data_IF_691914191383
#
_entry.id   IF_691914191383
#
_cell.length_a   1.000
_cell.length_b   1.000
_cell.length_c   1.000
_cell.angle_alpha   90.00
_cell.angle_beta   90.00
_cell.angle_gamma   90.00
#
_symmetry.space_group_name_H-M   'P 1'
#
loop_
_entity.id
_entity.type
_entity.pdbx_description
1 polymer ?
#
# COMPACT_ATOMS: atom_id res chain seq x y z
N UNK A 1 4.91 -3.67 -12.65
CA UNK A 1 3.27 -4.63 -12.87
C UNK A 1 2.58 -3.48 -12.22
N UNK A 2 1.31 -3.92 -12.66
CA UNK A 2 -0.04 -2.98 -12.18
C UNK A 2 -1.15 -3.69 -12.11
N UNK A 3 -2.10 -3.98 -10.70
CA UNK A 3 -3.03 -4.52 -10.57
C UNK A 3 -4.27 -3.32 -10.57
N UNK A 4 -5.80 -3.47 -11.01
CA UNK A 4 -7.03 -2.32 -10.26
C UNK A 4 -6.94 -2.72 -9.00
N UNK A 5 -7.29 -1.46 -8.60
CA UNK A 5 -7.88 -1.40 -7.46
C UNK A 5 -8.82 -2.64 -6.86
N UNK A 6 -9.36 -2.85 -5.66
CA UNK A 6 -10.30 -3.60 -5.29
C UNK A 6 -11.58 -3.36 -5.84
N UNK A 7 -11.90 -1.90 -5.66
CA UNK A 7 -13.30 -1.50 -6.27
C UNK A 7 -13.20 -1.41 -7.86
N UNK A 8 -12.28 -1.27 -8.71
CA UNK A 8 -12.12 -1.51 -9.76
C UNK A 8 -12.28 -2.56 -10.50
N UNK A 9 -11.53 -3.94 -9.60
CA UNK A 9 -11.44 -5.00 -9.70
C UNK A 9 -12.69 -5.88 -9.87
N UNK A 10 -13.86 -5.17 -8.87
CA UNK A 10 -15.29 -5.72 -8.43
C UNK A 10 -16.09 -5.45 -9.60
N UNK A 11 -15.35 -4.28 -10.46
CA UNK A 11 -16.39 -4.07 -11.62
C UNK A 11 -15.39 -4.78 -12.91
N UNK A 12 -14.62 -5.75 -12.69
CA UNK A 12 -14.07 -6.05 -13.99
C UNK A 12 -14.36 -7.57 -15.01
N UNK A 13 -14.77 -7.24 -15.43
CA UNK A 13 -15.67 -8.79 -16.56
C UNK A 13 -14.44 -9.67 -17.10
N UNK A 14 -13.43 -9.85 -16.73
CA UNK A 14 -12.66 -10.95 -16.73
C UNK A 14 -12.89 -11.79 -18.05
N UNK A 15 -14.18 -12.62 -17.71
CA UNK A 15 -14.76 -13.59 -18.52
C UNK A 15 -15.38 -12.90 -20.12
N UNK A 16 -15.39 -11.95 -20.13
CA UNK A 16 -15.50 -11.01 -21.31
C UNK A 16 -14.85 -11.17 -22.61
N UNK A 17 -13.21 -11.10 -21.28
CA UNK A 17 -12.51 -10.91 -22.88
C UNK A 17 -12.09 -11.79 -23.74
N UNK A 18 -12.70 -13.17 -23.63
CA UNK A 18 -12.52 -14.25 -24.49
C UNK A 18 -13.66 -14.64 -25.12
N UNK A 19 -14.66 -13.28 -25.04
CA UNK A 19 -15.79 -13.07 -25.99
C UNK A 19 -15.14 -11.99 -26.63
N UNK A 20 -14.58 -11.02 -26.56
CA UNK A 20 -13.86 -10.12 -27.22
C UNK A 20 -12.57 -10.58 -28.22
N UNK A 21 -12.03 -11.29 -28.11
CA UNK A 21 -10.76 -12.06 -28.24
C UNK A 21 -11.15 -12.89 -29.70
N UNK A 22 -12.41 -13.23 -29.78
CA UNK A 22 -13.65 -14.21 -30.82
C UNK A 22 -13.63 -13.34 -31.94
N UNK A 23 -14.40 -11.95 -31.22
CA UNK A 23 -15.24 -10.61 -32.33
C UNK A 23 -14.08 -10.22 -32.77
N UNK A 24 -12.97 -10.26 -32.40
CA UNK A 24 -11.80 -9.66 -33.22
C UNK A 24 -10.68 -10.49 -34.74
N UNK A 25 -10.79 -11.66 -33.70
CA UNK A 25 -10.89 -12.48 -34.86
C UNK A 25 -11.38 -12.96 -35.53
N UNK A 26 -12.65 -13.09 -35.56
CA UNK A 26 -13.91 -12.83 -36.29
C UNK A 26 -13.92 -11.76 -37.26
N UNK A 27 -13.59 -10.53 -36.68
CA UNK A 27 -13.37 -9.28 -38.02
C UNK A 27 -12.60 -9.39 -38.51
N UNK A 28 -10.72 -9.82 -37.97
CA UNK A 28 -10.19 -9.65 -38.82
C UNK A 28 -10.32 -10.74 -39.90
N UNK A 29 -11.18 -11.76 -39.32
CA UNK A 29 -11.09 -13.01 -41.31
C UNK A 29 -12.07 -12.33 -41.69
N UNK A 30 -12.98 -11.66 -41.54
CA UNK A 30 -14.31 -11.37 -42.48
C UNK A 30 -13.09 -10.42 -43.61
N UNK A 31 -12.46 -9.26 -42.49
CA UNK A 31 -11.56 -8.13 -43.29
C UNK A 31 -10.87 -8.99 -44.64
N UNK A 32 -10.45 -9.69 -43.99
CA UNK A 32 -9.36 -10.90 -45.22
C UNK A 32 -9.91 -11.46 -46.13
N UNK A 33 -11.52 -11.85 -45.98
CA UNK A 33 -12.42 -12.16 -47.23
C UNK A 33 -12.78 -11.08 -48.14
N UNK A 34 -13.17 -10.03 -47.46
CA UNK A 34 -14.04 -8.95 -47.69
C UNK A 34 -12.56 -8.56 -49.03
N UNK A 35 -11.24 -8.22 -48.53
CA UNK A 35 -10.48 -8.02 -49.32
C UNK A 35 -9.50 -9.00 -50.60
N UNK A 36 -10.08 -9.94 -50.02
CA UNK A 36 -9.71 -10.59 -51.42
C UNK A 36 -10.50 -11.16 -52.35
N UNK A 37 -12.23 -10.93 -51.92
CA UNK A 37 -12.61 -11.00 -52.79
C UNK A 37 -12.83 -9.82 -53.64
N UNK A 38 -12.56 -8.39 -53.00
CA UNK A 38 -12.51 -6.83 -53.95
C UNK A 38 -11.34 -7.29 -55.02
N UNK A 39 -10.15 -8.10 -54.41
CA UNK A 39 -8.80 -8.12 -55.78
C UNK A 39 -8.81 -9.26 -56.82
N UNK A 40 -9.88 -9.81 -56.33
CA UNK A 40 -10.55 -11.28 -56.93
C UNK A 40 -11.19 -10.32 -58.30
N UNK A 41 -11.93 -9.56 -57.93
CA UNK A 41 -13.69 -9.16 -58.78
C UNK A 41 -12.70 -8.16 -59.80
N UNK A 42 -11.60 -7.39 -59.62
CA UNK A 42 -10.86 -6.40 -59.86
C UNK A 42 -9.51 -6.91 -61.40
N UNK A 43 -9.60 -7.96 -60.25
CA UNK A 43 -8.38 -8.99 -61.50
C UNK A 43 -9.21 -9.32 -62.41
N UNK A 44 -10.44 -9.78 -62.36
CA UNK A 44 -11.36 -10.57 -63.66
C UNK A 44 -11.94 -9.27 -64.26
N UNK A 45 -11.94 -7.91 -64.32
CA UNK A 45 -12.49 -6.60 -64.53
C UNK A 45 -11.00 -6.37 -65.53
N UNK A 46 -9.86 -7.01 -65.27
CA UNK A 46 -8.62 -6.41 -66.70
C UNK A 46 -8.54 -7.93 -67.17
N UNK A 47 -8.50 -8.77 -66.82
CA UNK A 47 -8.51 -10.97 -67.34
C UNK A 47 -9.61 -10.45 -68.45
N UNK A 48 -10.99 -9.92 -68.22
CA UNK A 48 -12.21 -10.12 -69.50
C UNK A 48 -11.96 -8.98 -70.16
N UNK A 49 -10.75 -7.69 -70.40
CA UNK A 49 -10.41 -6.90 -70.70
C UNK A 49 -11.39 -5.66 -70.63
N UNK A 50 -12.75 -6.07 -69.67
CA UNK A 50 -13.52 -5.00 -69.53
C UNK A 50 -12.86 -3.42 -68.75
N UNK A 51 -11.96 -3.48 -68.50
CA UNK A 51 -11.31 -2.75 -68.22
C UNK A 51 -9.28 -2.60 -68.64
N UNK A 52 -9.45 -1.47 -69.39
CA UNK A 52 -7.45 -1.74 -69.62
C UNK A 52 -7.28 -0.22 -69.25
N UNK A 53 -5.64 0.00 -70.00
CA UNK A 53 -5.15 1.27 -69.79
C UNK A 53 -4.28 1.84 -68.86
N UNK A 54 -3.84 2.39 -68.64
CA UNK A 54 -3.60 3.44 -67.63
C UNK A 54 -4.22 3.58 -66.31
N UNK A 55 -5.12 3.65 -66.52
CA UNK A 55 -6.68 4.09 -65.75
C UNK A 55 -6.87 2.57 -64.54
N UNK A 56 -6.64 1.68 -65.21
CA UNK A 56 -6.81 0.06 -64.98
C UNK A 56 -5.51 -0.34 -64.30
N UNK A 57 -4.18 0.17 -64.28
CA UNK A 57 -3.24 0.17 -63.93
C UNK A 57 -2.98 0.52 -62.91
N UNK A 58 -3.68 2.06 -62.41
CA UNK A 58 -3.42 2.80 -61.56
C UNK A 58 -4.70 2.70 -60.35
N UNK A 59 -5.38 1.86 -60.99
CA UNK A 59 -6.73 1.28 -60.32
C UNK A 59 -6.22 -0.28 -59.63
N UNK A 60 -5.97 -1.15 -60.51
CA UNK A 60 -5.10 -2.12 -59.56
C UNK A 60 -4.24 -1.90 -58.55
N UNK A 61 -3.41 -0.98 -58.93
CA UNK A 61 -2.12 -0.64 -57.91
C UNK A 61 -2.76 0.38 -56.76
N UNK A 62 -3.85 0.97 -57.14
CA UNK A 62 -4.70 1.81 -55.44
C UNK A 62 -5.22 0.70 -54.82
N UNK A 63 -5.52 -0.49 -55.41
CA UNK A 63 -6.20 -1.67 -54.80
C UNK A 63 -5.37 -2.68 -53.95
N UNK A 64 -4.01 -2.91 -55.12
CA UNK A 64 -3.19 -3.64 -54.10
C UNK A 64 -2.61 -2.88 -52.95
N UNK A 65 -2.61 -1.64 -52.94
CA UNK A 65 -1.69 -1.26 -51.63
C UNK A 65 -3.03 -0.98 -50.77
N UNK A 66 -3.74 -0.91 -50.96
CA UNK A 66 -5.03 -0.81 -50.32
C UNK A 66 -5.49 -2.05 -49.13
N UNK A 67 -5.35 -3.56 -49.91
CA UNK A 67 -5.50 -4.86 -50.06
C UNK A 67 -4.14 -5.02 -49.03
N UNK A 68 -3.04 -4.56 -49.38
CA UNK A 68 -2.00 -5.01 -48.28
C UNK A 68 -2.17 -4.33 -46.92
N UNK A 69 -2.53 -3.21 -47.00
CA UNK A 69 -2.88 -2.22 -45.61
C UNK A 69 -4.17 -3.49 -44.46
N UNK A 70 -4.98 -3.51 -45.84
CA UNK A 70 -5.95 -4.68 -45.08
C UNK A 70 -6.01 -5.58 -44.41
N UNK A 71 -4.72 -6.17 -45.25
CA UNK A 71 -4.14 -7.69 -44.71
C UNK A 71 -3.53 -7.65 -43.77
N UNK A 72 -2.64 -6.41 -43.25
CA UNK A 72 -1.82 -6.20 -42.09
C UNK A 72 -3.04 -6.11 -41.01
N UNK A 73 -3.78 -4.78 -41.34
CA UNK A 73 -5.00 -4.81 -40.33
C UNK A 73 -5.38 -6.26 -39.61
N UNK A 74 -5.96 -7.15 -40.99
CA UNK A 74 -6.45 -8.56 -40.87
C UNK A 74 -5.68 -9.70 -39.65
N UNK A 75 -4.73 -9.39 -40.12
CA UNK A 75 -3.27 -9.98 -39.39
C UNK A 75 -3.19 -9.59 -37.80
N UNK A 76 -3.00 -8.47 -37.46
CA UNK A 76 -3.07 -7.69 -36.65
C UNK A 76 -4.36 -8.55 -35.26
N UNK A 77 -5.23 -8.15 -36.24
CA UNK A 77 -6.20 -8.56 -34.82
C UNK A 77 -6.70 -10.12 -35.08
N UNK A 78 -6.54 -10.62 -35.95
CA UNK A 78 -6.31 -12.72 -36.09
C UNK A 78 -4.91 -12.71 -34.89
N UNK A 79 -3.40 -12.18 -35.03
CA UNK A 79 -2.99 -12.78 -33.89
C UNK A 79 -3.13 -11.79 -32.48
N UNK A 80 -3.69 -10.73 -32.66
CA UNK A 80 -3.60 -10.74 -31.41
C UNK A 80 -4.95 -11.22 -30.26
N UNK A 81 -6.17 -11.64 -30.84
CA UNK A 81 -7.03 -12.83 -30.67
C UNK A 81 -6.21 -13.65 -30.47
N UNK A 82 -5.08 -14.46 -30.64
CA UNK A 82 -4.40 -15.92 -30.60
C UNK A 82 -3.89 -15.21 -28.97
N UNK A 83 -2.89 -14.15 -28.90
CA UNK A 83 -2.25 -13.74 -27.94
C UNK A 83 -3.72 -13.29 -26.62
N UNK A 84 -4.68 -13.16 -26.42
CA UNK A 84 -5.82 -12.90 -25.96
C UNK A 84 -6.47 -13.93 -25.85
N UNK A 85 -6.19 -15.52 -26.58
CA UNK A 85 -7.04 -16.65 -26.12
C UNK A 85 -6.11 -17.84 -25.83
N UNK A 86 -4.68 -17.26 -25.30
CA UNK A 86 -4.06 -17.90 -24.51
C UNK A 86 -3.94 -17.23 -23.34
N UNK A 87 -3.98 -16.09 -22.69
CA UNK A 87 -3.77 -16.06 -21.87
C UNK A 87 -5.05 -15.52 -20.86
N UNK A 88 -6.40 -15.64 -21.81
CA UNK A 88 -7.38 -15.60 -20.67
C UNK A 88 -7.84 -16.29 -19.94
N UNK A 89 -7.26 -18.21 -19.70
CA UNK A 89 -7.46 -18.89 -18.96
C UNK A 89 -6.93 -18.37 -17.90
N UNK A 90 -5.54 -17.83 -17.31
CA UNK A 90 -5.20 -17.66 -16.36
C UNK A 90 -5.43 -16.49 -15.70
N UNK A 91 -5.58 -15.45 -16.53
CA UNK A 91 -6.58 -14.12 -16.14
C UNK A 91 -7.79 -14.66 -15.43
N UNK A 92 -8.38 -15.03 -15.81
CA UNK A 92 -9.69 -15.70 -15.24
C UNK A 92 -9.67 -16.73 -14.24
N UNK A 93 -8.90 -17.54 -14.16
CA UNK A 93 -8.40 -18.21 -13.21
C UNK A 93 -7.64 -18.03 -12.16
N UNK A 94 -7.33 -17.20 -12.01
CA UNK A 94 -6.09 -15.50 -11.32
C UNK A 94 -7.92 -14.98 -11.00
N UNK A 95 -8.15 -13.77 -11.26
CA UNK A 95 -9.74 -13.18 -10.80
C UNK A 95 -10.29 -14.18 -10.01
N UNK A 96 -10.78 -15.55 -10.53
CA UNK A 96 -11.91 -16.12 -9.95
C UNK A 96 -11.09 -16.73 -8.50
N UNK A 97 -9.55 -17.24 -8.35
CA UNK A 97 -9.49 -17.01 -7.09
C UNK A 97 -8.98 -15.97 -6.04
N UNK A 98 -9.34 -14.89 -6.67
CA UNK A 98 -9.20 -13.32 -5.84
C UNK A 98 -10.67 -13.21 -5.79
N UNK A 99 -11.84 -13.33 -6.42
CA UNK A 99 -13.01 -13.18 -6.08
C UNK A 99 -13.54 -14.44 -5.04
N UNK A 100 -12.94 -15.59 -5.22
CA UNK A 100 -13.20 -16.67 -3.78
C UNK A 100 -12.61 -16.53 -2.54
N UNK A 101 -11.25 -15.79 -2.76
CA UNK A 101 -10.37 -15.08 -1.42
C UNK A 101 -11.17 -13.95 -0.50
N UNK A 102 -11.73 -13.01 -1.96
CA UNK A 102 -12.68 -11.76 -1.45
C UNK A 102 -13.60 -12.80 -0.26
N UNK A 103 -14.23 -13.42 -1.16
CA UNK A 103 -15.74 -14.18 -0.34
C UNK A 103 -16.10 -14.56 1.01
N UNK A 104 -14.49 -15.54 0.71
CA UNK A 104 -14.26 -15.87 2.60
C UNK A 104 -13.73 -15.28 3.14
N UNK A 105 -12.72 -14.05 2.88
CA UNK A 105 -12.03 -12.70 3.60
C UNK A 105 -13.59 -12.07 4.29
N UNK A 106 -14.29 -11.86 3.60
CA UNK A 106 -15.30 -10.40 3.86
C UNK A 106 -16.75 -11.46 4.44
N UNK A 107 -16.57 -12.53 4.68
CA UNK A 107 -17.93 -13.31 5.36
C UNK A 107 -17.64 -13.54 6.66
N UNK A 108 -16.33 -12.50 7.20
CA UNK A 108 -15.49 -12.87 8.40
C UNK A 108 -15.79 -11.03 9.01
N UNK A 109 -14.97 -11.46 10.40
CA UNK A 109 -14.73 -9.72 10.47
C UNK A 109 -13.59 -9.22 10.02
N UNK A 110 -13.09 -9.48 8.84
CA UNK A 110 -12.09 -9.01 7.65
C UNK A 110 -12.59 -7.87 6.61
N UNK A 111 -12.11 -7.36 6.04
CA UNK A 111 -12.19 -6.42 4.82
C UNK A 111 -11.35 -6.44 3.82
N UNK A 112 -11.52 -6.12 3.08
CA UNK A 112 -10.02 -6.14 1.97
C UNK A 112 -10.05 -4.51 1.23
N UNK A 113 -9.07 -3.30 1.76
CA UNK A 113 -8.92 -2.48 1.23
C UNK A 113 -8.55 -2.39 -0.61
N UNK A 114 -8.56 -0.83 -1.36
CA UNK A 114 -8.43 -0.67 -2.74
C UNK A 114 -7.25 -1.23 -3.03
N UNK A 115 -6.44 -0.75 -1.86
CA UNK A 115 -4.66 -0.96 -1.86
C UNK A 115 -4.19 -2.73 -1.52
N UNK A 116 -5.59 -3.66 -1.69
CA UNK A 116 -5.41 -5.33 -0.93
C UNK A 116 -4.99 -5.52 -0.22
N UNK A 117 -5.32 -5.02 0.82
CA UNK A 117 -4.70 -4.55 2.39
C UNK A 117 -5.44 -5.78 3.12
N UNK A 118 -5.54 -6.83 3.75
CA UNK A 118 -6.63 -7.88 4.58
C UNK A 118 -6.36 -7.05 6.12
N UNK A 119 -7.42 -6.22 6.28
CA UNK A 119 -7.94 -5.75 7.77
C UNK A 119 -8.92 -6.10 8.47
N UNK A 120 -9.08 -6.55 9.67
CA UNK A 120 -9.55 -6.41 10.29
C UNK A 120 -11.12 -4.97 10.90
N UNK A 121 -12.60 -5.28 10.49
CA UNK A 121 -13.53 -4.31 10.56
C UNK A 121 -13.07 -3.62 11.83
N UNK A 122 -13.53 -2.30 11.75
CA UNK A 122 -13.76 -1.22 12.75
C UNK A 122 -14.83 -1.52 13.97
N UNK A 123 -14.67 -2.64 15.19
CA UNK A 123 -15.40 -3.01 16.07
C UNK A 123 -14.59 -3.47 17.14
N UNK A 124 -15.28 -2.93 18.49
CA UNK A 124 -14.63 -3.39 19.95
C UNK A 124 -14.62 -5.02 19.83
N UNK A 125 -13.46 -5.33 19.75
CA UNK A 125 -13.50 -6.85 20.34
C UNK A 125 -12.31 -7.58 21.00
N UNK A 126 -12.90 -8.16 21.94
CA UNK A 126 -12.22 -8.92 23.12
C UNK A 126 -10.57 -8.66 22.70
N UNK A 127 -9.64 -8.14 23.45
CA UNK A 127 -7.99 -8.58 22.90
C UNK A 127 -7.60 -9.46 22.21
N UNK A 128 -7.92 -10.86 22.79
CA UNK A 128 -7.61 -11.89 22.45
C UNK A 128 -8.37 -12.67 20.91
N UNK A 129 -9.20 -11.92 20.68
CA UNK A 129 -9.81 -12.00 19.37
C UNK A 129 -9.25 -10.58 18.06
N UNK A 130 -9.32 -9.63 18.86
CA UNK A 130 -8.25 -8.72 18.01
C UNK A 130 -7.42 -9.26 17.90
N UNK A 131 -6.26 -9.75 17.98
CA UNK A 131 -5.08 -10.61 18.20
C UNK A 131 -5.46 -11.69 16.96
N UNK A 132 -6.36 -12.35 17.15
CA UNK A 132 -6.19 -13.27 16.32
C UNK A 132 -6.89 -13.47 15.05
N UNK A 133 -7.59 -11.81 14.82
CA UNK A 133 -8.03 -11.52 13.70
C UNK A 133 -6.85 -10.81 12.91
N UNK A 134 -5.79 -10.43 13.35
CA UNK A 134 -4.51 -10.07 12.78
C UNK A 134 -3.89 -11.23 12.79
N UNK A 135 -3.93 -12.15 13.37
CA UNK A 135 -3.13 -13.49 12.77
C UNK A 135 -3.67 -14.28 11.50
N UNK A 136 -5.13 -13.92 11.48
CA UNK A 136 -5.93 -14.29 9.95
C UNK A 136 -6.00 -13.56 9.20
N UNK A 137 -5.67 -12.22 9.20
CA UNK A 137 -5.23 -11.19 7.80
C UNK A 137 -4.23 -11.35 7.78
N UNK A 138 -3.19 -11.50 8.37
CA UNK A 138 -1.73 -11.33 7.63
C UNK A 138 -1.79 -13.02 7.38
N UNK A 139 -2.43 -14.51 7.53
CA UNK A 139 -2.29 -15.52 6.76
C UNK A 139 -3.01 -15.24 5.70
N UNK A 140 -4.49 -14.86 5.45
CA UNK A 140 -5.32 -14.10 4.22
C UNK A 140 -4.46 -13.47 2.90
N UNK A 141 -3.55 -12.43 3.31
CA UNK A 141 -2.59 -11.91 3.28
C UNK A 141 -2.00 -12.29 1.81
N UNK A 142 -0.92 -13.96 2.75
CA UNK A 142 -0.40 -14.64 1.96
C UNK A 142 -0.91 -15.45 0.99
N UNK A 143 -2.08 -15.57 1.43
CA UNK A 143 -3.02 -16.34 0.12
C UNK A 143 -3.51 -15.41 -0.94
N UNK A 144 -3.45 -14.21 -0.75
CA UNK A 144 -3.96 -12.95 -1.95
C UNK A 144 -3.01 -12.77 -2.25
N UNK A 145 -1.80 -12.24 -2.05
CA UNK A 145 -0.78 -11.68 -2.51
C UNK A 145 -0.07 -12.32 -3.87
N UNK A 146 0.16 -13.97 -3.87
CA UNK A 146 0.35 -14.53 -5.16
C UNK A 146 -1.16 -14.48 -6.44
N UNK A 147 -1.93 -14.63 -6.06
CA UNK A 147 -3.33 -14.95 -6.99
C UNK A 147 -3.01 -13.21 -7.48
N UNK A 148 -2.46 -12.17 -6.87
CA UNK A 148 -2.72 -10.93 -7.38
C UNK A 148 -0.94 -10.64 -8.53
N UNK A 149 -0.41 -11.01 -7.64
CA UNK A 149 0.57 -11.27 -8.77
C UNK A 149 0.03 -12.46 -10.26
N UNK A 150 -0.57 -13.56 -9.83
CA UNK A 150 -0.93 -13.91 -11.21
C UNK A 150 -1.94 -13.50 -11.98
N UNK A 151 -2.75 -12.75 -11.71
CA UNK A 151 -3.62 -11.81 -12.09
C UNK A 151 -3.02 -10.22 -13.10
N UNK A 152 -1.77 -10.07 -12.14
CA UNK A 152 -0.60 -8.79 -13.04
C UNK A 152 0.16 -9.48 -13.93
N UNK A 153 0.74 -10.57 -13.92
CA UNK A 153 1.32 -11.14 -15.01
C UNK A 153 0.28 -11.15 -16.32
N UNK A 154 -0.78 -12.25 -15.92
CA UNK A 154 -2.02 -12.40 -16.69
C UNK A 154 -2.13 -11.15 -17.92
N UNK A 155 -2.70 -10.02 -17.38
CA UNK A 155 -3.06 -9.15 -17.60
C UNK A 155 -1.91 -8.08 -18.41
N UNK A 156 -0.35 -8.65 -17.83
CA UNK A 156 0.65 -7.65 -18.60
C UNK A 156 1.20 -8.64 -19.70
N UNK A 157 0.73 -9.87 -19.96
CA UNK A 157 1.22 -10.54 -20.87
C UNK A 157 -0.15 -10.28 -22.36
N UNK A 158 -1.38 -9.95 -22.06
CA UNK A 158 -2.02 -9.96 -23.14
C UNK A 158 -1.64 -8.84 -23.99
N UNK A 159 -1.84 -7.43 -22.54
CA UNK A 159 -1.41 -6.04 -23.20
C UNK A 159 0.06 -5.87 -23.97
N UNK A 160 1.29 -7.30 -23.48
CA UNK A 160 2.58 -7.02 -24.41
C UNK A 160 2.51 -7.92 -25.49
N UNK A 161 1.76 -8.59 -25.95
CA UNK A 161 1.35 -9.24 -26.31
C UNK A 161 0.89 -8.10 -27.55
N UNK A 162 -0.44 -7.86 -27.68
CA UNK A 162 -0.86 -6.69 -28.52
C UNK A 162 -0.27 -5.70 -28.79
N UNK A 163 0.78 -5.15 -27.90
CA UNK A 163 1.25 -4.27 -28.22
C UNK A 163 2.39 -4.40 -29.07
N UNK A 164 3.16 -5.73 -29.03
CA UNK A 164 4.11 -6.03 -29.91
C UNK A 164 3.53 -6.69 -31.29
N UNK A 165 2.08 -7.15 -31.38
CA UNK A 165 1.85 -7.21 -32.46
C UNK A 165 1.42 -5.94 -33.52
N UNK A 166 1.04 -5.09 -32.56
CA UNK A 166 0.76 -3.61 -33.48
C UNK A 166 1.99 -2.65 -33.32
N UNK A 167 3.08 -2.40 -32.94
CA UNK A 167 4.68 -2.21 -33.14
C UNK A 167 4.93 -3.08 -34.08
N UNK A 168 4.86 -4.04 -34.58
CA UNK A 168 5.55 -5.22 -35.44
C UNK A 168 5.27 -4.40 -37.04
N UNK A 169 6.44 -5.15 -37.98
CA UNK A 169 5.94 -4.60 -39.66
C UNK A 169 4.70 -4.33 -40.11
N UNK A 170 3.62 -4.73 -40.07
CA UNK A 170 2.25 -4.98 -40.34
C UNK A 170 1.55 -3.37 -40.36
N UNK A 171 2.16 -2.48 -39.53
CA UNK A 171 1.10 -1.40 -39.31
C UNK A 171 2.61 -0.14 -38.41
N UNK A 172 3.55 -0.55 -37.82
CA UNK A 172 4.30 0.32 -37.55
C UNK A 172 4.32 1.36 -36.35
N UNK A 173 2.86 0.66 -35.63
CA UNK A 173 2.14 1.77 -34.62
C UNK A 173 3.23 2.09 -33.93
N UNK A 174 3.66 3.50 -33.29
CA UNK A 174 4.24 3.93 -32.78
C UNK A 174 4.00 4.35 -31.62
N UNK A 175 3.41 3.26 -30.29
CA UNK A 175 2.06 3.41 -29.16
C UNK A 175 3.24 4.10 -27.90
N UNK A 176 2.27 4.66 -27.55
CA UNK A 176 3.33 5.91 -26.09
C UNK A 176 3.64 4.83 -25.20
N UNK A 177 4.53 5.22 -24.19
CA UNK A 177 4.81 4.42 -23.27
C UNK A 177 3.38 4.88 -22.42
N UNK A 178 2.66 3.71 -21.12
CA UNK A 178 1.63 3.50 -21.02
C UNK A 178 1.68 5.17 -19.28
N UNK A 179 2.79 5.33 -18.43
CA UNK A 179 2.78 6.20 -18.09
C UNK A 179 2.80 7.97 -18.42
N UNK A 180 3.15 7.57 -19.56
CA UNK A 180 2.58 8.69 -20.76
C UNK A 180 1.15 9.11 -21.25
N UNK A 181 0.79 8.11 -21.16
CA UNK A 181 -0.65 8.00 -22.17
C UNK A 181 -1.50 8.77 -21.41
N UNK A 182 -2.18 9.83 -21.65
CA UNK A 182 -3.44 10.34 -21.08
C UNK A 182 -4.83 9.64 -20.61
N UNK A 183 -4.84 8.11 -21.59
CA UNK A 183 -6.03 7.40 -21.95
C UNK A 183 -5.72 5.95 -21.08
N UNK A 184 -4.81 5.56 -20.02
CA UNK A 184 -4.03 5.00 -19.43
C UNK A 184 -5.10 4.21 -18.24
N UNK A 185 -5.58 3.96 -17.67
CA UNK A 185 -6.02 3.32 -15.96
C UNK A 185 -5.36 4.03 -15.23
N UNK A 186 -6.39 5.24 -14.67
CA UNK A 186 -5.97 5.82 -13.92
C UNK A 186 -6.07 5.21 -12.17
N UNK A 187 -6.86 4.04 -12.13
CA UNK A 187 -6.93 3.61 -10.57
C UNK A 187 -5.97 2.24 -10.84
N UNK A 188 -4.90 2.50 -11.06
CA UNK A 188 -4.12 1.21 -10.51
C UNK A 188 -3.50 1.11 -8.74
N UNK A 189 -3.08 0.09 -8.34
CA UNK A 189 -2.36 -0.26 -7.97
C UNK A 189 -0.71 -1.16 -7.90
N UNK A 190 0.45 -0.54 -7.32
CA UNK A 190 1.30 -1.49 -7.84
C UNK A 190 0.64 -3.04 -7.30
N UNK A 191 1.36 -4.02 -7.72
CA UNK A 191 1.60 -5.11 -7.00
C UNK A 191 2.12 -5.34 -5.97
N UNK A 192 1.31 -6.63 -4.86
CA UNK A 192 2.29 -6.64 -3.82
C UNK A 192 3.82 -6.63 -3.65
N UNK A 193 3.91 -6.88 -4.45
CA UNK A 193 5.58 -7.11 -4.94
C UNK A 193 5.87 -6.63 -6.21
N UNK A 194 5.47 -5.68 -6.63
CA UNK A 194 6.07 -4.75 -7.67
C UNK A 194 7.61 -3.61 -7.64
N UNK A 195 8.12 -3.38 -8.55
CA UNK A 195 9.51 -2.82 -8.57
C UNK A 195 9.55 -2.34 -7.28
N UNK A 196 8.66 -0.72 -7.20
CA UNK A 196 8.85 0.14 -5.83
C UNK A 196 8.27 -0.60 -4.24
N UNK A 197 7.96 -1.62 -4.53
CA UNK A 197 7.46 -2.45 -3.45
C UNK A 197 8.65 -3.77 -3.12
N UNK A 198 9.78 -3.44 -3.23
CA UNK A 198 11.24 -4.25 -3.28
C UNK A 198 11.02 -5.30 -4.04
N UNK A 199 10.55 -5.31 -5.68
CA UNK A 199 10.57 -6.19 -6.99
C UNK A 199 11.71 -7.68 -6.70
N UNK A 200 12.63 -7.61 -6.36
CA UNK A 200 13.86 -8.43 -5.67
C UNK A 200 13.65 -9.44 -4.65
N UNK A 201 12.89 -8.49 -3.67
CA UNK A 201 12.97 -9.31 -2.14
C UNK A 201 10.97 -9.05 -1.48
N UNK A 202 10.72 -10.31 -1.67
CA UNK A 202 9.08 -10.57 -1.57
C UNK A 202 9.15 -9.95 -0.02
N UNK A 203 9.88 -10.12 1.18
CA UNK A 203 9.49 -9.94 2.31
C UNK A 203 9.51 -8.14 2.66
N UNK A 204 9.87 -7.16 1.41
CA UNK A 204 9.83 -5.72 2.14
C UNK A 204 8.21 -5.78 1.65
N UNK A 205 7.61 -5.91 0.82
CA UNK A 205 6.31 -5.54 0.36
C UNK A 205 5.31 -6.34 1.84
N UNK A 206 5.61 -7.16 2.07
CA UNK A 206 5.14 -8.28 3.16
C UNK A 206 5.61 -7.37 4.57
N UNK A 207 6.65 -6.74 4.83
CA UNK A 207 6.98 -5.76 5.69
C UNK A 207 6.24 -4.67 5.92
N UNK A 208 5.84 -4.15 4.75
CA UNK A 208 4.78 -2.74 4.52
C UNK A 208 3.76 -3.49 4.84
N UNK A 209 3.36 -4.20 4.49
CA UNK A 209 1.52 -4.81 4.74
C UNK A 209 1.47 -4.90 6.03
N UNK A 210 2.42 -5.81 6.86
CA UNK A 210 2.35 -6.04 8.34
C UNK A 210 2.34 -4.54 8.89
N UNK A 211 3.29 -3.66 8.25
CA UNK A 211 3.32 -2.12 9.18
C UNK A 211 1.89 -1.55 9.36
N UNK A 212 1.22 -1.40 7.83
CA UNK A 212 -0.04 -1.27 7.47
C UNK A 212 -1.63 -1.58 8.84
N UNK A 213 -1.41 -3.34 8.79
CA UNK A 213 -2.19 -3.79 9.44
C UNK A 213 -1.97 -3.55 10.97
N UNK A 214 -0.56 -3.06 11.31
CA UNK A 214 -0.19 -3.44 12.58
C UNK A 214 -0.85 -1.68 13.25
N UNK A 215 -0.54 -0.61 12.66
CA UNK A 215 -1.37 0.68 12.22
C UNK A 215 -2.74 0.85 12.47
N UNK A 216 -3.29 -0.32 11.84
CA UNK A 216 -4.78 -0.60 11.92
C UNK A 216 -5.52 -0.72 13.04
N UNK A 217 -4.59 -2.09 13.89
CA UNK A 217 -4.82 -2.45 14.98
C UNK A 217 -4.64 -1.35 16.43
N UNK A 218 -3.77 -0.90 16.20
CA UNK A 218 -3.00 0.24 17.07
C UNK A 218 -3.53 1.96 17.45
N UNK A 219 -3.69 2.02 16.09
CA UNK A 219 -4.30 3.51 15.36
C UNK A 219 -5.64 3.65 15.67
N UNK A 220 -6.80 2.70 15.11
CA UNK A 220 -7.74 2.79 14.79
C UNK A 220 -8.54 3.10 16.06
N UNK A 221 -9.71 3.91 16.13
CA UNK A 221 -10.24 4.14 17.65
C UNK A 221 -11.98 3.20 17.80
N UNK A 222 -12.20 2.60 18.48
CA UNK A 222 -13.17 1.97 18.85
C UNK A 222 -13.97 2.38 19.36
N UNK A 223 -13.64 2.93 20.93
CA UNK A 223 -14.16 3.14 22.18
C UNK A 223 -13.85 4.36 22.19
N UNK A 224 -14.61 5.47 22.98
CA UNK A 224 -14.42 7.06 23.35
C UNK A 224 -15.01 7.08 24.92
N UNK A 225 -13.96 7.37 25.77
CA UNK A 225 -15.20 7.88 27.01
C UNK A 225 -14.13 8.89 27.58
N UNK A 226 -15.50 9.67 27.99
CA UNK A 226 -14.49 11.10 28.64
C UNK A 226 -15.77 11.33 30.06
N UNK A 227 -14.76 11.32 31.27
CA UNK A 227 -14.88 11.87 32.61
C UNK A 227 -14.45 13.16 33.13
N UNK A 228 -15.42 13.98 33.86
CA UNK A 228 -15.05 15.09 34.76
C UNK A 228 -15.14 14.79 36.02
N UNK A 229 -14.18 15.26 37.06
CA UNK A 229 -13.87 15.07 38.51
C UNK A 229 -13.42 16.57 38.91
N UNK A 230 -14.14 17.52 39.38
CA UNK A 230 -13.91 18.59 39.91
C UNK A 230 -13.15 19.32 38.35
N UNK A 231 -11.68 20.33 38.53
CA UNK A 231 -11.20 20.85 37.07
C UNK A 231 -10.48 20.33 36.92
N UNK A 232 -10.31 18.50 36.54
CA UNK A 232 -9.77 17.47 35.64
C UNK A 232 -10.53 16.60 35.12
N UNK A 233 -10.11 17.00 33.67
CA UNK A 233 -10.91 15.64 33.00
C UNK A 233 -10.28 14.70 32.46
N UNK A 234 -10.50 13.53 32.19
CA UNK A 234 -9.79 12.14 31.72
C UNK A 234 -10.73 11.38 30.81
N UNK A 235 -9.66 11.59 29.36
CA UNK A 235 -10.61 10.89 28.11
C UNK A 235 -9.64 9.41 27.59
N UNK A 236 -10.25 8.29 27.87
CA UNK A 236 -9.76 7.39 27.73
C UNK A 236 -10.14 6.81 26.57
N UNK A 237 -9.32 6.39 25.35
CA UNK A 237 -9.41 5.96 23.66
C UNK A 237 -9.02 4.70 23.65
N UNK A 238 -9.69 3.69 23.29
CA UNK A 238 -9.77 2.05 23.01
C UNK A 238 -9.51 1.98 21.31
N UNK A 239 -8.21 1.56 21.32
CA UNK A 239 -7.84 0.85 19.75
C UNK A 239 -8.70 0.18 19.36
N UNK A 240 -8.49 -0.46 18.11
CA UNK A 240 -8.70 -2.34 17.95
C UNK A 240 -8.19 -3.29 18.19
N UNK A 241 -7.06 -3.07 18.68
CA UNK A 241 -6.11 -4.16 19.24
C UNK A 241 -6.72 -4.38 20.81
N UNK A 242 -7.20 -3.65 21.11
CA UNK A 242 -7.70 -3.13 22.64
C UNK A 242 -7.13 -2.80 23.41
N UNK A 243 -5.87 -1.82 23.38
CA UNK A 243 -4.91 -1.31 24.05
C UNK A 243 -6.15 -0.13 24.14
N UNK A 244 -4.78 1.03 25.43
CA UNK A 244 -5.53 1.65 26.14
C UNK A 244 -5.06 3.38 26.22
N UNK A 245 -5.50 4.41 25.26
CA UNK A 245 -4.82 5.82 25.54
C UNK A 245 -5.69 6.70 26.24
N UNK A 246 -5.06 6.88 27.68
CA UNK A 246 -5.72 7.73 28.76
C UNK A 246 -5.46 9.26 28.76
N UNK A 247 -5.38 9.88 28.32
CA UNK A 247 -5.50 11.45 28.41
C UNK A 247 -6.08 12.34 29.16
N UNK A 248 -5.24 12.50 30.64
CA UNK A 248 -5.51 13.22 31.68
C UNK A 248 -4.92 14.78 31.57
N UNK A 249 -6.27 15.80 31.88
CA UNK A 249 -5.93 16.94 31.81
C UNK A 249 -6.36 18.17 33.09
N UNK A 250 -5.81 18.97 33.80
CA UNK A 250 -6.46 19.76 34.81
C UNK A 250 -5.38 20.23 35.19
N UNK A 251 -5.38 21.59 36.37
CA UNK A 251 -4.15 22.25 36.54
C UNK A 251 -3.32 21.47 37.35
N UNK A 252 -2.25 21.71 36.94
CA UNK A 252 -0.67 21.64 36.75
C UNK A 252 -0.56 20.20 36.03
N UNK A 253 -1.88 19.50 35.49
CA UNK A 253 -1.63 18.01 34.95
C UNK A 253 -1.78 17.98 33.58
N UNK A 254 -0.87 17.75 32.86
CA UNK A 254 -1.33 17.42 31.62
C UNK A 254 -0.45 15.82 31.30
N UNK A 255 -1.51 14.89 31.28
CA UNK A 255 -0.58 13.54 30.93
C UNK A 255 -1.05 12.31 30.46
N UNK A 256 -0.89 11.33 29.37
CA UNK A 256 -1.16 10.54 28.80
C UNK A 256 -0.48 9.15 28.41
N UNK A 257 -1.45 8.37 29.36
CA UNK A 257 -0.72 7.03 29.89
C UNK A 257 -1.13 6.36 28.41
N UNK A 258 -0.53 4.94 28.12
CA UNK A 258 -0.39 4.31 27.19
C UNK A 258 -0.83 2.47 28.01
N UNK A 259 -1.33 1.97 27.34
CA UNK A 259 -1.40 0.91 28.24
C UNK A 259 -1.64 -0.62 26.96
N UNK A 260 -1.35 -1.56 27.85
CA UNK A 260 -1.49 -2.82 26.47
C UNK A 260 -2.92 -3.56 26.63
N UNK A 261 -3.24 -4.36 25.69
CA UNK A 261 -4.64 -5.07 26.55
C UNK A 261 -5.06 -5.10 26.89
N UNK A 262 -3.94 -5.80 27.81
CA UNK A 262 -3.93 -6.47 29.01
C UNK A 262 -3.96 -5.69 30.43
N UNK A 263 -3.61 -4.33 30.07
CA UNK A 263 -3.92 -2.70 30.95
C UNK A 263 -2.68 -2.58 31.74
N UNK A 264 -1.42 -3.48 31.39
CA UNK A 264 -0.13 -3.13 31.74
C UNK A 264 0.15 -1.81 31.27
N UNK A 265 0.48 -0.70 32.26
CA UNK A 265 1.35 0.36 31.53
C UNK A 265 2.45 -0.07 30.90
N UNK A 266 2.30 0.79 29.55
CA UNK A 266 3.50 0.54 28.64
C UNK A 266 4.43 1.81 28.53
N UNK A 267 3.56 3.13 28.89
CA UNK A 267 4.25 4.04 28.24
C UNK A 267 3.32 5.32 29.06
N UNK A 268 4.67 6.54 29.69
CA UNK A 268 3.60 7.72 29.70
C UNK A 268 4.48 9.07 29.60
N UNK A 269 3.50 9.91 29.01
CA UNK A 269 4.20 11.22 28.61
C UNK A 269 3.51 12.32 29.52
N UNK A 270 3.96 13.37 29.89
CA UNK A 270 3.68 14.29 30.76
C UNK A 270 4.33 15.33 30.17
N UNK A 271 3.22 16.44 30.02
CA UNK A 271 3.93 17.75 29.89
C UNK A 271 4.02 18.78 31.31
N UNK A 272 5.06 19.59 31.16
CA UNK A 272 5.36 20.49 32.49
C UNK A 272 4.85 21.95 32.13
N UNK A 273 4.72 22.72 33.01
CA UNK A 273 3.81 24.26 32.96
C UNK A 273 4.92 24.79 31.94
N UNK A 274 6.21 24.70 31.79
CA UNK A 274 7.16 25.38 31.03
C UNK A 274 6.96 25.00 29.65
N UNK A 275 6.17 24.36 29.14
CA UNK A 275 6.27 23.12 27.87
C UNK A 275 6.76 21.92 27.74
N UNK A 276 7.93 21.50 28.19
CA UNK A 276 9.01 20.59 28.20
C UNK A 276 7.86 18.77 28.41
N UNK A 277 7.60 18.72 27.05
CA UNK A 277 7.15 16.90 27.27
C UNK A 277 8.14 15.94 26.89
N UNK A 278 8.21 15.10 28.42
CA UNK A 278 8.86 13.60 28.96
C UNK A 278 7.45 12.45 28.28
N UNK A 279 8.10 11.78 27.77
CA UNK A 279 7.98 10.42 27.41
C UNK A 279 8.76 9.01 27.93
N UNK A 280 7.90 8.48 28.80
CA UNK A 280 8.87 7.25 29.80
C UNK A 280 8.23 6.10 29.13
N UNK A 281 9.11 5.23 28.87
CA UNK A 281 8.97 4.09 28.15
C UNK A 281 8.83 2.74 29.33
N UNK A 282 8.23 2.29 29.85
CA UNK A 282 8.21 0.68 30.90
C UNK A 282 9.12 -0.04 30.00
N UNK A 283 10.05 -0.57 30.57
CA UNK A 283 10.73 -1.66 30.00
C UNK A 283 10.98 -2.79 31.20
N UNK A 284 10.32 -3.62 30.82
CA UNK A 284 10.42 -4.81 32.09
C UNK A 284 11.67 -5.42 32.04
N UNK A 285 12.52 -5.36 33.88
CA UNK A 285 13.87 -5.75 33.76
C UNK A 285 14.76 -4.81 33.43
N UNK A 286 14.88 -3.81 33.06
CA UNK A 286 15.75 -2.44 32.40
C UNK A 286 15.08 -1.53 32.71
N UNK A 287 15.85 -0.29 32.70
CA UNK A 287 16.04 1.09 32.95
C UNK A 287 14.61 1.33 32.13
N UNK A 288 13.86 2.42 32.51
CA UNK A 288 13.14 3.21 31.53
C UNK A 288 13.53 3.50 30.84
N UNK A 289 13.02 3.87 29.16
CA UNK A 289 13.82 5.12 28.11
C UNK A 289 13.58 5.74 27.89
N UNK A 290 13.61 7.27 27.97
CA UNK A 290 13.01 8.60 28.77
C UNK A 290 13.83 9.32 27.51
N UNK A 291 12.45 9.86 26.47
CA UNK A 291 12.60 10.80 25.34
C UNK A 291 12.17 12.47 26.25
N UNK A 292 12.36 13.26 25.64
CA UNK A 292 12.12 14.58 26.65
C UNK A 292 12.31 15.50 25.38
N UNK A 293 11.75 16.42 25.00
CA UNK A 293 11.31 17.25 23.82
C UNK A 293 11.27 18.64 24.50
N UNK A 294 12.11 19.53 24.75
CA UNK A 294 11.90 21.18 25.48
C UNK A 294 11.36 22.18 24.72
N UNK A 295 10.62 23.19 25.01
CA UNK A 295 9.78 23.82 24.09
C UNK A 295 11.09 24.67 23.07
N UNK A 296 12.09 24.62 23.03
CA UNK A 296 13.01 25.09 21.71
C UNK A 296 13.51 24.60 20.67
N UNK A 297 13.04 22.80 20.92
CA UNK A 297 12.87 21.80 19.82
C UNK A 297 13.90 21.08 20.38
N UNK A 298 14.48 21.17 21.69
CA UNK A 298 15.62 20.46 21.69
C UNK A 298 15.13 19.00 22.48
N UNK A 299 15.75 18.31 21.28
CA UNK A 299 15.02 16.20 21.93
C UNK A 299 16.10 15.74 22.10
N UNK A 300 15.83 14.53 23.35
CA UNK A 300 16.81 13.76 23.87
C UNK A 300 16.75 12.72 24.29
N UNK A 301 16.77 11.40 24.20
CA UNK A 301 16.22 10.49 24.25
C UNK A 301 17.55 10.07 25.67
N UNK A 302 17.03 9.20 26.82
CA UNK A 302 18.11 8.64 27.72
C UNK A 302 17.74 7.10 28.02
N UNK A 303 18.57 6.53 27.48
CA UNK A 303 18.50 5.28 27.60
C UNK A 303 19.44 4.15 28.22
N UNK A 304 19.63 3.58 29.26
CA UNK A 304 20.36 3.02 30.09
C UNK A 304 21.65 3.91 30.55
N UNK A 305 21.38 5.04 30.99
CA UNK A 305 21.97 6.12 31.54
C UNK A 305 22.90 7.04 30.45
N UNK A 306 22.81 6.21 29.13
CA UNK A 306 23.37 7.27 28.00
C UNK A 306 22.26 8.05 27.15
N UNK A 307 22.67 9.76 26.88
CA UNK A 307 21.85 10.56 26.81
C UNK A 307 22.37 10.51 25.14
N UNK A 308 21.28 10.94 24.10
CA UNK A 308 21.52 10.90 22.52
C UNK A 308 20.62 11.92 22.34
N UNK A 309 21.14 13.11 21.47
CA UNK A 309 20.07 13.92 20.59
C UNK A 309 19.64 13.30 19.62
N UNK A 310 18.46 13.16 19.35
CA UNK A 310 17.08 13.30 18.22
C UNK A 310 16.49 14.48 17.91
N UNK A 311 16.18 13.84 16.52
CA UNK A 311 15.45 14.99 15.95
C UNK A 311 13.95 15.11 16.64
N UNK A 312 13.87 16.62 16.27
CA UNK A 312 12.31 17.03 16.92
C UNK A 312 10.93 16.82 16.25
N UNK A 313 9.81 16.86 16.89
CA UNK A 313 8.70 16.72 16.19
C UNK A 313 8.39 18.10 14.78
N UNK A 314 8.96 18.87 15.15
CA UNK A 314 9.22 19.74 13.95
C UNK A 314 10.18 19.36 12.84
N UNK A 315 11.17 18.45 13.07
CA UNK A 315 11.93 18.12 11.69
C UNK A 315 11.63 17.62 11.16
N UNK A 316 10.66 16.54 11.95
CA UNK A 316 9.92 15.54 11.30
C UNK A 316 8.51 16.14 10.40
N UNK A 317 7.95 17.44 10.85
CA UNK A 317 7.08 18.00 10.04
C UNK A 317 7.68 18.65 8.95
N UNK A 318 9.04 18.85 8.83
CA UNK A 318 9.54 19.60 8.00
C UNK A 318 10.16 18.48 6.89
N UNK A 319 11.04 17.56 7.23
CA UNK A 319 10.98 16.45 6.40
C UNK A 319 9.96 15.77 5.58
N UNK A 320 8.18 15.73 6.09
CA UNK A 320 7.13 15.34 5.80
C UNK A 320 6.34 16.76 4.73
N UNK A 321 7.09 17.73 4.98
CA UNK A 321 6.49 18.45 4.15
C UNK A 321 7.39 19.03 3.02
N UNK A 322 8.29 18.24 2.79
CA UNK A 322 9.40 18.69 2.09
C UNK A 322 9.13 17.64 0.59
N UNK A 323 8.64 16.62 0.27
CA UNK A 323 8.10 16.46 -0.89
C UNK A 323 8.58 15.54 -1.30
N UNK A 324 9.22 14.83 -0.61
CA UNK A 324 10.15 13.31 -0.48
C UNK A 324 9.29 11.93 -0.28
N UNK A 325 7.82 12.12 -0.01
CA UNK A 325 6.41 11.23 0.01
C UNK A 325 5.97 11.93 -1.37
N UNK A 326 5.22 10.67 -2.40
CA UNK A 326 4.67 11.34 -3.25
C UNK A 326 2.91 10.41 -2.93
N UNK A 327 2.28 10.73 -2.65
CA UNK A 327 0.58 9.82 -2.86
C UNK A 327 0.22 8.66 -1.97
N UNK A 328 0.06 8.75 -0.63
CA UNK A 328 -1.05 8.49 0.03
C UNK A 328 -2.08 9.21 0.54
N UNK A 329 -1.27 9.82 1.56
CA UNK A 329 -2.11 10.12 2.69
C UNK A 329 -1.89 12.17 2.70
N UNK A 330 -2.76 12.63 2.53
CA UNK A 330 -2.83 13.72 2.08
C UNK A 330 -3.52 14.85 3.94
N UNK A 331 -3.11 13.96 5.13
CA UNK A 331 -3.19 14.33 6.23
C UNK A 331 -1.70 14.66 6.94
N UNK A 332 -0.91 14.18 6.34
CA UNK A 332 0.34 14.45 7.23
C UNK A 332 0.58 15.66 7.19
N UNK A 333 0.68 16.35 5.91
CA UNK A 333 1.78 17.76 5.63
C UNK A 333 1.09 18.78 6.32
N UNK A 334 0.35 19.02 7.27
CA UNK A 334 0.05 19.49 8.60
C UNK A 334 0.35 18.83 9.79
N UNK A 335 1.98 19.71 10.22
CA UNK A 335 2.43 18.52 11.45
C UNK A 335 1.36 19.03 12.56
N UNK A 336 1.02 17.68 12.98
CA UNK A 336 -0.04 17.46 13.72
C UNK A 336 0.34 17.50 15.19
N UNK A 337 -0.61 19.09 15.73
CA UNK A 337 -0.59 18.99 16.68
C UNK A 337 -1.20 17.98 17.81
N UNK A 338 -0.68 17.24 19.12
CA UNK A 338 -1.01 17.16 19.55
C UNK A 338 -2.23 16.71 20.02
N UNK A 339 -3.65 15.93 19.77
CA UNK A 339 -4.39 16.02 20.45
C UNK A 339 -4.70 16.28 21.19
N UNK A 340 -5.68 17.52 22.04
CA UNK A 340 -5.68 18.21 22.85
C UNK A 340 -6.74 17.29 23.33
N UNK A 341 -7.12 17.39 24.90
CA UNK A 341 -8.12 16.65 25.29
C UNK A 341 -9.61 17.35 24.80
N UNK A 342 -10.05 18.24 24.05
CA UNK A 342 -11.26 18.90 23.12
C UNK A 342 -11.18 18.34 21.92
N UNK A 343 -9.98 17.82 21.52
CA UNK A 343 -9.35 17.41 20.20
C UNK A 343 -10.07 15.57 19.98
N UNK A 344 -9.26 15.37 21.41
CA UNK A 344 -9.45 13.53 21.77
C UNK A 344 -11.05 13.62 22.08
N UNK A 345 -11.70 14.09 22.62
CA UNK A 345 -13.48 13.87 22.83
C UNK A 345 -13.72 14.45 21.47
N UNK A 346 -13.53 14.60 20.41
CA UNK A 346 -14.30 14.58 19.31
C UNK A 346 -13.77 13.59 18.33
N UNK A 347 -12.87 13.05 18.54
CA UNK A 347 -12.33 11.30 17.87
C UNK A 347 -13.96 10.25 17.98
N UNK A 348 -14.04 10.28 16.40
CA UNK A 348 -14.79 9.17 15.89
C UNK A 348 -14.67 8.05 16.01
N UNK A 349 -15.51 7.18 16.07
CA UNK A 349 -15.10 5.07 15.78
C UNK A 349 -14.59 5.27 14.29
N UNK A 350 -13.44 4.61 14.40
CA UNK A 350 -12.70 4.69 13.02
C UNK A 350 -11.87 5.27 12.65
N UNK A 351 -11.40 6.30 13.23
CA UNK A 351 -10.52 7.59 13.41
C UNK A 351 -9.13 7.12 13.83
N UNK A 352 -8.37 7.50 12.90
CA UNK A 352 -7.17 7.52 13.56
C UNK A 352 -6.28 8.17 15.01
N UNK A 353 -5.62 7.63 16.06
CA UNK A 353 -5.24 8.47 17.01
C UNK A 353 -3.63 8.52 16.57
N UNK A 354 -3.37 8.85 16.06
CA UNK A 354 -2.05 9.03 15.74
C UNK A 354 -1.58 10.27 15.95
N UNK A 355 -0.94 10.41 17.16
CA UNK A 355 -0.99 11.44 18.08
C UNK A 355 0.85 11.52 18.54
N UNK A 356 1.51 12.71 18.47
CA UNK A 356 3.05 12.33 18.30
C UNK A 356 3.19 12.10 20.00
N UNK A 357 2.47 11.25 20.70
CA UNK A 357 3.02 11.32 22.24
C UNK A 357 3.65 9.13 21.18
N UNK A 358 2.98 8.89 20.36
CA UNK A 358 3.36 7.69 19.89
C UNK A 358 5.03 7.67 19.10
N UNK A 359 4.93 8.85 18.29
CA UNK A 359 5.76 9.20 17.70
C UNK A 359 6.99 9.57 18.89
N UNK A 360 7.67 9.95 19.53
CA UNK A 360 8.56 10.02 20.38
C UNK A 360 8.84 8.28 21.57
N UNK A 361 7.23 7.77 21.38
CA UNK A 361 7.54 6.27 21.43
C UNK A 361 8.49 5.40 20.85
N UNK A 362 7.80 5.76 19.76
CA UNK A 362 8.55 4.69 18.36
C UNK A 362 10.10 5.10 18.12
N UNK A 363 10.53 6.35 18.46
CA UNK A 363 11.59 6.78 18.65
C UNK A 363 12.25 6.26 19.99
N UNK A 364 11.82 6.26 21.07
CA UNK A 364 12.04 6.12 22.39
C UNK A 364 12.20 4.44 22.38
N UNK A 365 11.71 3.31 21.51
CA UNK A 365 11.40 2.19 21.81
C UNK A 365 13.14 1.81 20.47
N UNK A 366 13.12 2.34 19.19
CA UNK A 366 14.09 2.53 18.39
C UNK A 366 15.54 2.05 18.94
N UNK A 367 15.44 3.41 19.53
CA UNK A 367 17.11 3.95 20.39
C UNK A 367 16.91 2.81 21.55
N UNK A 368 15.92 2.66 22.16
CA UNK A 368 16.27 1.67 23.07
C UNK A 368 16.60 0.46 22.88
N UNK A 369 16.65 -0.45 21.70
CA UNK A 369 16.89 -1.34 21.06
C UNK A 369 17.95 -2.07 20.09
N UNK A 370 18.62 -0.48 19.77
CA UNK A 370 19.53 -0.53 18.61
C UNK A 370 20.85 -0.20 19.31
N UNK A 371 21.81 -1.23 18.72
CA UNK A 371 22.81 -1.68 19.39
C UNK A 371 24.17 -0.99 19.54
N UNK A 372 24.23 -0.16 18.80
CA UNK A 372 25.27 1.00 18.42
C UNK A 372 24.97 2.62 18.70
N UNK A 373 25.89 3.54 18.78
CA UNK A 373 25.49 4.51 18.95
C UNK A 373 24.93 5.55 17.21
N UNK A 374 25.45 4.76 15.89
CA UNK A 374 25.03 4.75 14.77
C UNK A 374 23.26 4.46 14.84
N UNK A 375 23.38 3.70 15.02
CA UNK A 375 22.18 2.72 14.77
C UNK A 375 21.21 3.38 15.60
N UNK A 376 21.45 4.07 16.79
CA UNK A 376 20.37 4.79 18.08
C UNK A 376 20.20 6.15 17.12
N UNK A 377 20.97 7.07 16.37
CA UNK A 377 20.73 8.02 15.55
C UNK A 377 19.52 7.87 14.86
N UNK A 378 19.76 6.43 13.89
CA UNK A 378 19.22 6.16 12.68
C UNK A 378 17.35 5.61 12.65
N UNK A 379 17.69 5.18 13.94
CA UNK A 379 16.41 4.75 14.70
C UNK A 379 15.70 5.86 15.47
N UNK A 380 16.29 6.29 15.91
CA UNK A 380 15.61 8.18 16.68
C UNK A 380 14.99 8.84 15.42
N UNK A 381 15.67 8.91 13.89
CA UNK A 381 15.34 9.40 12.87
C UNK A 381 14.06 8.41 12.39
N UNK A 382 14.05 7.52 12.50
CA UNK A 382 13.20 6.34 11.65
C UNK A 382 11.59 6.49 12.67
N UNK A 383 12.11 5.94 13.78
CA UNK A 383 10.54 6.25 14.78
C UNK A 383 9.74 7.93 14.65
N UNK A 384 10.73 8.49 14.31
CA UNK A 384 10.00 9.79 14.12
C UNK A 384 9.57 10.39 13.11
N UNK A 385 9.74 9.76 11.53
CA UNK A 385 9.61 9.78 10.77
C UNK A 385 7.56 8.46 10.31
N UNK A 386 8.18 7.85 11.35
CA UNK A 386 7.47 6.44 10.97
C UNK A 386 6.29 6.11 11.57
N UNK A 387 5.57 6.84 11.99
CA UNK A 387 4.07 6.42 12.99
C UNK A 387 2.96 6.50 11.68
N UNK A 388 2.85 6.62 10.42
CA UNK A 388 2.26 6.20 9.81
C UNK A 388 2.81 4.91 8.43
N UNK A 389 4.04 4.15 9.00
CA UNK A 389 4.32 3.39 7.99
C UNK A 389 5.08 2.04 8.58
N UNK A 390 5.94 2.62 10.00
CA UNK A 390 7.55 2.55 10.12
C UNK A 390 7.90 2.70 11.48
N UNK A 391 7.86 1.01 11.79
CA UNK A 391 8.47 0.79 13.02
C UNK A 391 10.07 -0.16 12.98
N UNK A 392 10.87 -0.43 13.40
CA UNK A 392 11.79 -1.29 12.92
C UNK A 392 12.63 -2.12 14.43
N UNK A 393 11.84 -3.03 15.01
CA UNK A 393 12.96 -4.33 15.49
C UNK A 393 11.93 -5.51 15.86
N UNK A 394 11.74 -6.62 15.08
CA UNK A 394 11.65 -8.25 15.07
C UNK A 394 12.71 -9.10 15.50
N UNK A 395 14.14 -8.22 15.34
CA UNK A 395 15.04 -9.53 14.84
C UNK A 395 15.87 -9.82 16.34
N UNK A 396 16.01 -9.36 17.20
CA UNK A 396 16.78 -10.04 18.22
C UNK A 396 16.44 -10.33 19.56
N UNK A 397 15.92 -12.23 19.28
CA UNK A 397 16.18 -13.17 20.39
C UNK A 397 15.63 -14.78 19.82
N UNK A 398 16.44 -15.23 18.84
CA UNK A 398 16.62 -16.38 18.18
C UNK A 398 16.08 -17.82 19.11
N UNK A 399 15.81 -17.73 20.46
CA UNK A 399 15.76 -18.42 21.25
C UNK A 399 14.31 -19.65 22.04
N UNK A 400 13.24 -19.11 21.09
CA UNK A 400 11.87 -19.30 21.92
C UNK A 400 11.09 -19.93 21.02
N UNK A 401 10.43 -21.19 21.20
CA UNK A 401 9.22 -21.88 20.06
C UNK A 401 8.46 -21.47 19.46
N UNK A 402 8.41 -21.89 18.09
CA UNK A 402 7.21 -21.18 17.05
C UNK A 402 6.01 -20.71 17.06
N UNK A 403 5.19 -21.16 18.22
CA UNK A 403 4.06 -20.94 18.75
C UNK A 403 3.32 -19.86 19.95
N UNK A 404 3.75 -19.72 20.57
CA UNK A 404 3.77 -18.27 21.43
C UNK A 404 4.66 -16.83 21.69
N UNK A 405 5.43 -16.53 20.21
CA UNK A 405 5.61 -15.38 20.15
C UNK A 405 5.32 -14.17 19.68
N UNK A 406 4.07 -14.24 19.29
CA UNK A 406 3.02 -13.70 18.34
C UNK A 406 2.38 -12.89 19.93
N UNK A 407 2.83 -12.97 20.81
CA UNK A 407 1.28 -12.87 22.29
C UNK A 407 1.97 -11.53 23.37
N UNK A 408 3.47 -11.76 23.38
CA UNK A 408 3.51 -10.87 24.56
C UNK A 408 3.81 -9.64 24.98
N UNK A 409 3.53 -8.85 24.21
CA UNK A 409 2.42 -7.67 23.76
C UNK A 409 2.11 -6.70 22.46
N UNK A 410 1.63 -6.14 22.26
CA UNK A 410 0.76 -4.88 20.93
C UNK A 410 2.16 -4.26 21.20
N UNK A 411 3.01 -4.14 22.34
CA UNK A 411 3.62 -3.42 22.43
C UNK A 411 5.00 -3.25 21.08
N UNK A 412 4.65 -2.41 20.80
CA UNK A 412 5.92 -1.69 19.72
C UNK A 412 6.23 -3.18 17.97
N UNK A 413 6.88 -2.25 16.98
CA UNK A 413 7.25 -2.64 15.79
C UNK A 413 6.23 -3.37 14.71
N UNK A 414 6.34 -3.33 13.28
CA UNK A 414 7.48 -2.96 12.62
C UNK A 414 6.93 -1.97 11.12
N UNK A 415 7.33 -1.40 9.84
CA UNK A 415 8.50 -2.08 9.56
C UNK A 415 9.05 -0.57 8.89
N UNK A 416 9.50 0.09 9.38
CA UNK A 416 10.18 1.37 8.82
C UNK A 416 11.66 1.80 9.03
N UNK A 417 12.30 0.77 8.55
CA UNK A 417 13.88 0.44 8.87
C UNK A 417 14.67 1.12 7.04
N UNK A 418 13.55 1.52 6.18
CA UNK A 418 14.16 2.43 4.83
C UNK A 418 14.25 3.77 4.44
N UNK A 419 13.20 4.52 4.53
CA UNK A 419 13.09 5.86 4.88
C UNK A 419 13.58 6.79 5.77
N UNK A 420 13.89 6.01 7.07
CA UNK A 420 14.57 6.33 8.51
C UNK A 420 16.18 6.36 8.16
N UNK A 421 16.72 5.53 7.23
CA UNK A 421 17.95 5.03 6.82
C UNK A 421 19.01 6.10 5.86
N UNK A 422 17.86 6.75 5.29
CA UNK A 422 17.84 7.98 4.33
C UNK A 422 18.18 8.67 4.82
N UNK A 423 17.06 9.39 5.82
CA UNK A 423 17.10 10.52 6.22
C UNK A 423 18.23 10.75 7.36
N UNK A 424 18.30 9.35 8.17
CA UNK A 424 19.26 9.24 9.15
C UNK A 424 20.53 8.88 8.80
N UNK A 425 20.84 8.45 7.55
CA UNK A 425 22.17 9.12 6.66
C UNK A 425 22.83 10.15 6.69
N UNK A 426 21.97 11.17 6.51
CA UNK A 426 21.97 12.51 6.15
C UNK A 426 22.27 13.49 7.54
N UNK A 427 21.32 13.29 8.20
CA UNK A 427 21.48 13.72 9.84
C UNK A 427 22.23 13.30 10.81
N UNK A 428 22.59 12.04 10.57
CA UNK A 428 23.26 11.33 11.98
C UNK A 428 24.91 10.95 11.10
N UNK A 429 25.66 11.89 10.76
CA UNK A 429 27.26 11.83 11.13
C UNK A 429 28.13 11.49 12.22
#
# INVERSE_FOLDING_TARGET
MMIPSRTVFDTWRTESVGAAGRTLWDSGEALDDEVSGARYAISRLAQDGLWSGVAAQSGETAIDVGCLRATSVSAIARNSAIGIARSVPDLTAAASKIRNLLTVIESSDLFVTDDWLVLPRVKNYPATLAATLATVADTFQVQLNPALVDLSQADHDIGAFVRRTLMGDGLGLALPEIGADPHAPRDFTEAPHGDNTGGTNPEFGRGLQRARLLEHMTGTVVETETTTAGDTTTTMVRMLDGSRQTYTSGPGVNRTEFRSPEGVLTATRTVAGDGTATVSLTRPGKSPAVVTERPDGTTEAVVDGITFPIPSSRDYAIALAAGVMSATESGVARGLPYLNQAQVARLEIGAKAAGPGLTLLGTAMGVATAENGYERCVAGVAGGVGLGADLALLALAPEMSPLRAFWTGASVSLGGSMVGNIVGQVLCR
#
